data_IF_343680651695
#
_entry.id   IF_343680651695
#
_cell.length_a   1.000
_cell.length_b   1.000
_cell.length_c   1.000
_cell.angle_alpha   90.00
_cell.angle_beta   90.00
_cell.angle_gamma   90.00
#
_symmetry.space_group_name_H-M   'P 1'
#
loop_
_entity.id
_entity.type
_entity.pdbx_description
1 polymer ?
#
# COMPACT_ATOMS: atom_id res chain seq x y z
N UNK A 1 -24.28 16.36 46.59
CA UNK A 1 -24.40 15.54 45.08
C UNK A 1 -24.48 16.47 43.77
N UNK A 2 -25.47 17.92 44.51
CA UNK A 2 -25.20 19.21 43.16
C UNK A 2 -24.15 19.58 43.01
N UNK A 3 -23.08 20.30 43.91
CA UNK A 3 -22.37 20.55 43.42
C UNK A 3 -20.91 20.06 42.10
N UNK A 4 -21.06 18.61 42.53
CA UNK A 4 -20.34 18.62 41.71
C UNK A 4 -20.88 17.93 40.24
N UNK A 5 -22.09 17.63 39.84
CA UNK A 5 -22.59 17.57 38.63
C UNK A 5 -22.86 18.70 38.24
N UNK A 6 -22.94 20.15 38.55
CA UNK A 6 -23.04 21.97 38.30
C UNK A 6 -21.79 22.02 37.40
N UNK A 7 -20.40 21.56 38.50
CA UNK A 7 -19.21 21.73 37.91
C UNK A 7 -18.61 21.14 37.18
N UNK A 8 -18.93 19.46 37.09
CA UNK A 8 -18.32 18.58 36.40
C UNK A 8 -19.13 18.44 35.25
N UNK A 9 -20.31 18.18 34.76
CA UNK A 9 -20.76 18.74 33.24
C UNK A 9 -20.32 19.63 32.29
N UNK A 10 -20.12 21.52 32.49
CA UNK A 10 -19.34 22.09 31.75
C UNK A 10 -18.03 22.06 31.73
N UNK A 11 -17.30 21.61 32.63
CA UNK A 11 -15.67 21.14 32.06
C UNK A 11 -15.54 19.92 31.45
N UNK A 12 -16.64 18.79 31.40
CA UNK A 12 -16.59 17.83 30.75
C UNK A 12 -17.04 18.24 29.41
N UNK A 13 -17.92 19.07 29.50
CA UNK A 13 -18.32 19.72 27.67
C UNK A 13 -17.04 20.37 27.01
N UNK A 14 -16.40 21.29 28.02
CA UNK A 14 -15.63 21.53 27.26
C UNK A 14 -14.33 21.23 27.05
N UNK A 15 -14.06 19.95 27.73
CA UNK A 15 -12.88 18.98 27.10
C UNK A 15 -13.38 18.48 26.47
N UNK A 16 -14.77 18.08 26.07
CA UNK A 16 -15.39 17.01 24.77
C UNK A 16 -15.15 17.97 23.75
N UNK A 17 -15.26 19.03 23.81
CA UNK A 17 -15.95 20.61 22.65
C UNK A 17 -14.18 20.76 22.08
N UNK A 18 -13.16 20.82 22.91
CA UNK A 18 -11.95 21.29 22.98
C UNK A 18 -11.18 19.74 21.79
N UNK A 19 -11.60 18.12 22.26
CA UNK A 19 -11.08 17.50 21.70
C UNK A 19 -11.57 17.19 20.67
N UNK A 20 -12.94 17.35 20.45
CA UNK A 20 -13.54 17.44 18.99
C UNK A 20 -12.82 18.18 18.09
N UNK A 21 -12.83 19.69 17.95
CA UNK A 21 -12.32 20.49 17.43
C UNK A 21 -10.66 20.07 17.05
N UNK A 22 -9.97 19.53 18.11
CA UNK A 22 -8.89 18.63 17.53
C UNK A 22 -8.64 17.63 16.39
N UNK A 23 -9.66 16.60 16.75
CA UNK A 23 -9.58 15.35 16.06
C UNK A 23 -10.29 16.22 14.96
N UNK A 24 -11.12 17.26 14.52
CA UNK A 24 -11.68 17.85 13.47
C UNK A 24 -10.25 18.29 12.25
N UNK A 25 -9.38 19.20 13.31
CA UNK A 25 -8.34 19.32 12.23
C UNK A 25 -7.15 18.68 12.09
N UNK A 26 -7.31 17.72 13.11
CA UNK A 26 -6.10 16.63 12.55
C UNK A 26 -6.33 16.22 11.42
N UNK A 27 -7.68 15.50 11.42
CA UNK A 27 -8.48 14.56 9.94
C UNK A 27 -8.22 15.75 8.71
N UNK A 28 -8.37 16.89 8.99
CA UNK A 28 -8.85 17.88 7.50
C UNK A 28 -7.12 17.92 7.02
N UNK A 29 -6.24 18.19 8.00
CA UNK A 29 -4.78 17.95 7.41
C UNK A 29 -4.40 16.87 6.78
N UNK A 30 -4.91 15.60 7.64
CA UNK A 30 -4.50 13.76 6.59
C UNK A 30 -5.24 14.25 5.49
N UNK A 31 -6.80 14.80 4.98
CA UNK A 31 -7.65 14.53 3.87
C UNK A 31 -7.20 15.30 3.06
N UNK A 32 -6.21 16.25 3.22
CA UNK A 32 -5.66 17.86 2.13
C UNK A 32 -4.36 16.35 1.52
N UNK A 33 -3.45 15.82 2.69
CA UNK A 33 -2.62 15.51 1.88
C UNK A 33 -2.57 13.84 0.93
N UNK A 34 -3.87 13.41 1.29
CA UNK A 34 -4.48 12.25 0.52
C UNK A 34 -4.49 12.22 -1.06
N UNK A 35 -4.28 12.91 -1.28
CA UNK A 35 -4.69 13.19 -3.12
C UNK A 35 -3.88 12.54 -3.77
N UNK A 36 -2.24 12.73 -3.38
CA UNK A 36 -1.61 12.30 -4.43
C UNK A 36 -0.47 11.37 -3.82
N UNK A 37 -0.59 10.80 -2.64
CA UNK A 37 0.28 10.04 -1.55
C UNK A 37 1.16 8.94 -2.63
N UNK A 38 1.99 8.74 -2.80
CA UNK A 38 2.94 7.63 -3.05
C UNK A 38 3.70 7.87 -4.41
N UNK A 39 3.10 8.27 -4.71
CA UNK A 39 3.61 8.95 -6.21
C UNK A 39 4.30 10.02 -6.44
N UNK A 40 4.20 11.13 -5.71
CA UNK A 40 5.15 12.12 -5.21
C UNK A 40 6.93 11.49 -4.85
N UNK A 41 6.79 10.09 -4.18
CA UNK A 41 7.92 9.61 -4.18
C UNK A 41 9.09 9.31 -5.37
N UNK A 42 8.47 8.79 -6.18
CA UNK A 42 9.15 8.40 -7.68
C UNK A 42 9.56 9.84 -8.33
N UNK A 43 8.85 11.23 -8.43
CA UNK A 43 9.70 12.70 -8.49
C UNK A 43 10.79 12.69 -8.00
N UNK A 44 11.60 11.98 -6.46
CA UNK A 44 12.41 12.21 -5.72
C UNK A 44 13.60 12.18 -6.59
N UNK A 45 14.47 13.00 -6.92
CA UNK A 45 15.70 13.05 -7.57
C UNK A 45 16.89 11.87 -7.05
N UNK A 46 16.41 11.42 -5.97
CA UNK A 46 17.67 10.29 -5.28
C UNK A 46 16.53 8.99 -6.09
N UNK A 47 15.20 8.69 -5.29
CA UNK A 47 14.25 7.71 -6.08
C UNK A 47 14.79 7.60 -7.33
N UNK A 48 14.54 8.11 -8.32
CA UNK A 48 14.83 8.17 -9.54
C UNK A 48 16.59 7.58 -10.24
N UNK A 49 17.36 7.65 -9.52
CA UNK A 49 19.26 7.76 -9.22
C UNK A 49 18.64 6.28 -8.82
N UNK A 50 18.11 5.80 -7.67
CA UNK A 50 18.34 4.47 -7.25
C UNK A 50 17.51 3.44 -8.28
N UNK A 51 16.09 4.07 -8.97
CA UNK A 51 15.83 3.08 -10.00
C UNK A 51 16.75 3.05 -11.35
N UNK A 52 17.17 4.16 -11.71
CA UNK A 52 18.21 3.80 -12.92
C UNK A 52 19.76 3.08 -12.25
N UNK A 53 19.79 2.80 -11.23
CA UNK A 53 20.73 1.92 -10.49
C UNK A 53 20.63 0.71 -10.73
N UNK A 54 19.28 0.44 -10.09
CA UNK A 54 18.53 -0.77 -10.47
C UNK A 54 18.28 -1.27 -11.96
N UNK A 55 17.77 -0.20 -12.69
CA UNK A 55 18.30 -0.60 -14.13
C UNK A 55 19.09 -1.54 -14.60
N UNK A 56 20.37 -0.51 -14.68
CA UNK A 56 21.51 -1.02 -15.09
C UNK A 56 21.87 -1.73 -14.10
N UNK A 57 21.88 -2.35 -13.11
CA UNK A 57 22.32 -3.56 -12.15
C UNK A 57 21.18 -5.25 -13.27
N UNK A 58 19.75 -4.77 -13.78
CA UNK A 58 18.97 -5.49 -14.49
C UNK A 58 20.03 -6.06 -15.68
N UNK A 59 19.96 -5.03 -16.32
CA UNK A 59 21.17 -5.29 -17.76
C UNK A 59 22.25 -5.65 -17.74
N UNK A 60 22.74 -5.50 -16.50
CA UNK A 60 24.40 -6.38 -16.28
C UNK A 60 23.94 -7.46 -16.23
N UNK A 61 23.01 -8.39 -15.52
CA UNK A 61 22.60 -9.43 -15.10
C UNK A 61 21.53 -10.16 -16.33
N UNK A 62 21.30 -9.36 -17.28
CA UNK A 62 20.73 -9.77 -18.26
C UNK A 62 21.75 -10.45 -18.94
N UNK A 63 22.85 -9.20 -19.38
CA UNK A 63 23.84 -9.66 -20.60
C UNK A 63 24.39 -11.03 -19.74
N UNK A 64 24.84 -11.22 -18.13
CA UNK A 64 25.63 -12.26 -18.19
C UNK A 64 24.96 -13.19 -18.10
N UNK A 65 23.54 -13.38 -18.13
CA UNK A 65 22.73 -14.34 -18.25
C UNK A 65 22.31 -15.07 -19.46
N UNK A 66 22.51 -13.82 -20.50
CA UNK A 66 22.31 -14.46 -22.10
C UNK A 66 23.74 -15.18 -21.95
N UNK A 67 25.02 -14.89 -21.86
CA UNK A 67 26.04 -15.57 -22.05
C UNK A 67 25.92 -16.73 -21.59
N UNK A 68 25.51 -16.96 -20.34
CA UNK A 68 25.90 -18.08 -19.37
C UNK A 68 24.70 -19.64 -19.93
N UNK A 69 23.26 -18.83 -20.46
CA UNK A 69 22.49 -19.57 -21.42
C UNK A 69 23.00 -20.01 -22.51
N UNK A 70 23.75 -19.40 -23.71
CA UNK A 70 24.50 -19.86 -24.46
C UNK A 70 25.28 -20.87 -24.22
N UNK A 71 26.15 -20.84 -23.35
CA UNK A 71 27.17 -21.67 -23.03
C UNK A 71 26.25 -23.21 -22.75
N UNK A 72 25.23 -22.82 -21.78
CA UNK A 72 24.31 -24.26 -21.44
C UNK A 72 23.61 -24.75 -22.60
N UNK A 73 23.00 -24.46 -24.00
CA UNK A 73 22.41 -24.80 -24.86
C UNK A 73 23.50 -25.46 -25.71
N UNK A 74 25.20 -24.69 -25.87
CA UNK A 74 26.13 -25.18 -26.25
C UNK A 74 26.26 -26.62 -25.89
N UNK A 75 26.19 -26.80 -24.48
CA UNK A 75 26.69 -28.16 -23.79
C UNK A 75 25.36 -28.97 -23.94
N UNK A 76 23.73 -28.63 -24.56
CA UNK A 76 22.95 -29.42 -24.35
C UNK A 76 22.83 -29.91 -25.94
N UNK A 77 23.37 -28.81 -26.96
CA UNK A 77 23.24 -28.84 -28.37
C UNK A 77 24.51 -30.15 -29.10
N UNK A 78 25.99 -30.15 -27.57
CA UNK A 78 26.67 -31.18 -28.06
C UNK A 78 26.69 -32.43 -27.78
N UNK A 79 25.28 -32.66 -26.82
CA UNK A 79 24.90 -33.79 -26.13
C UNK A 79 23.86 -34.21 -26.97
N UNK A 80 23.32 -33.94 -27.87
CA UNK A 80 22.58 -34.38 -29.18
C UNK A 80 21.19 -34.11 -28.65
N UNK A 81 20.95 -32.70 -27.66
CA UNK A 81 19.08 -32.82 -27.22
C UNK A 81 18.77 -31.38 -27.16
N UNK A 82 19.91 -30.27 -27.71
CA UNK A 82 19.88 -29.10 -27.89
C UNK A 82 18.75 -28.81 -28.44
N UNK A 83 17.98 -27.88 -28.31
CA UNK A 83 16.63 -27.09 -29.06
C UNK A 83 17.08 -25.43 -28.90
N UNK A 84 17.45 -24.97 -30.16
CA UNK A 84 17.76 -23.26 -30.21
C UNK A 84 16.67 -22.63 -29.76
N UNK A 85 15.67 -23.01 -30.20
CA UNK A 85 14.47 -22.26 -30.36
C UNK A 85 14.16 -21.67 -28.92
N UNK A 86 14.32 -22.69 -28.00
CA UNK A 86 13.58 -22.50 -26.57
C UNK A 86 14.66 -21.13 -25.64
N UNK A 87 16.02 -21.06 -25.87
CA UNK A 87 16.42 -20.53 -25.49
C UNK A 87 16.77 -19.48 -26.10
N UNK A 88 16.94 -19.07 -27.38
CA UNK A 88 16.76 -18.14 -28.21
C UNK A 88 14.53 -17.11 -27.62
N UNK A 89 13.84 -18.12 -27.42
CA UNK A 89 12.29 -17.23 -26.87
C UNK A 89 12.60 -17.00 -25.33
N UNK A 90 13.31 -17.41 -25.06
CA UNK A 90 13.80 -16.84 -23.36
C UNK A 90 14.52 -15.68 -23.57
N UNK A 91 16.00 -15.53 -24.10
CA UNK A 91 16.64 -14.62 -23.89
C UNK A 91 16.04 -13.49 -24.54
N UNK A 92 14.30 -13.49 -25.96
CA UNK A 92 13.70 -12.24 -26.04
C UNK A 92 12.88 -12.18 -25.04
N UNK A 93 12.37 -13.50 -24.46
CA UNK A 93 11.46 -12.72 -22.91
C UNK A 93 11.79 -11.99 -21.64
N UNK A 94 13.47 -12.11 -21.72
CA UNK A 94 14.35 -11.40 -21.09
C UNK A 94 14.74 -10.02 -21.45
N UNK A 95 14.94 -10.11 -22.52
CA UNK A 95 15.10 -8.41 -23.31
C UNK A 95 14.00 -7.94 -22.94
N UNK A 96 12.72 -8.15 -23.23
CA UNK A 96 11.60 -7.34 -22.46
C UNK A 96 10.89 -7.19 -21.36
N UNK A 97 11.49 -8.37 -20.38
CA UNK A 97 11.26 -7.78 -18.75
C UNK A 97 12.38 -7.11 -18.54
N UNK A 98 13.73 -6.92 -18.79
CA UNK A 98 14.52 -5.90 -18.59
C UNK A 98 14.20 -4.87 -18.92
N UNK A 99 13.95 -4.19 -20.29
CA UNK A 99 13.33 -3.27 -20.90
C UNK A 99 12.09 -2.46 -19.92
N UNK A 100 11.46 -3.37 -18.88
CA UNK A 100 10.16 -3.01 -19.00
C UNK A 100 9.72 -2.75 -17.21
N UNK A 101 10.48 -3.47 -17.02
CA UNK A 101 10.47 -3.93 -14.95
C UNK A 101 10.77 -2.71 -14.23
N UNK A 102 11.20 -1.68 -14.33
CA UNK A 102 11.28 -0.52 -13.66
C UNK A 102 10.49 0.51 -14.22
N UNK A 103 9.83 0.59 -15.62
CA UNK A 103 8.85 1.37 -15.96
C UNK A 103 7.59 1.25 -15.80
N UNK A 104 7.33 -0.09 -15.97
CA UNK A 104 6.17 -0.64 -16.29
C UNK A 104 5.46 -0.55 -14.11
N UNK A 105 5.56 -1.24 -13.37
CA UNK A 105 5.65 -0.74 -11.86
C UNK A 105 5.29 0.75 -11.77
N UNK A 106 6.33 1.35 -12.09
CA UNK A 106 5.88 2.96 -11.64
C UNK A 106 4.59 3.53 -12.52
N UNK A 107 4.56 3.33 -13.89
CA UNK A 107 3.53 3.91 -14.73
C UNK A 107 2.41 3.40 -13.88
N UNK A 108 2.60 1.74 -13.49
CA UNK A 108 1.22 0.62 -13.25
C UNK A 108 0.31 1.59 -11.73
N UNK A 109 1.34 2.13 -11.27
CA UNK A 109 1.09 2.30 -9.97
C UNK A 109 0.71 3.80 -9.60
N UNK A 110 1.71 4.90 -10.95
CA UNK A 110 0.60 6.18 -11.40
C UNK A 110 -1.04 6.17 -11.57
N UNK A 111 -0.96 5.20 -12.27
CA UNK A 111 -2.18 4.87 -13.37
C UNK A 111 -3.42 4.28 -12.14
N UNK A 112 -2.88 3.42 -10.68
CA UNK A 112 -4.02 2.86 -9.90
C UNK A 112 -4.01 3.98 -9.03
N UNK A 113 -3.31 5.14 -9.37
CA UNK A 113 -3.71 6.39 -7.81
C UNK A 113 -4.17 7.35 -8.58
N UNK A 114 -4.09 7.12 -10.11
CA UNK A 114 -4.99 8.66 -11.41
C UNK A 114 -6.56 7.93 -11.11
N UNK A 115 -6.34 6.58 -11.53
CA UNK A 115 -8.22 5.67 -11.42
C UNK A 115 -8.52 6.17 -10.00
N UNK A 116 -8.05 6.34 -9.12
CA UNK A 116 -8.41 6.28 -7.54
C UNK A 116 -9.17 7.52 -7.66
N UNK A 117 -8.71 8.76 -7.81
CA UNK A 117 -8.75 9.82 -8.15
C UNK A 117 -9.76 10.23 -8.78
N UNK A 118 -9.95 9.78 -10.29
CA UNK A 118 -11.41 9.44 -10.99
C UNK A 118 -12.04 9.28 -11.07
N UNK A 119 -11.99 8.05 -9.89
CA UNK A 119 -13.15 7.37 -9.51
C UNK A 119 -14.36 8.12 -8.62
N UNK A 120 -13.61 8.35 -7.07
CA UNK A 120 -13.62 9.65 -6.33
C UNK A 120 -14.65 10.38 -6.95
N UNK A 121 -14.13 10.99 -7.73
CA UNK A 121 -14.64 12.04 -8.37
C UNK A 121 -16.34 11.53 -9.28
N UNK A 122 -16.39 10.20 -9.88
CA UNK A 122 -17.20 9.93 -10.43
C UNK A 122 -18.63 9.46 -9.36
N UNK A 123 -17.95 8.86 -8.54
CA UNK A 123 -18.81 7.79 -7.32
C UNK A 123 -19.42 9.50 -6.69
N UNK A 124 -18.94 10.24 -6.36
CA UNK A 124 -19.43 11.61 -5.78
C UNK A 124 -20.10 12.11 -6.56
N UNK A 125 -20.39 12.01 -7.99
CA UNK A 125 -21.35 13.23 -8.47
C UNK A 125 -21.15 14.36 -8.57
N UNK A 126 -20.57 14.69 -7.59
CA UNK A 126 -19.99 16.48 -7.71
C UNK A 126 -19.04 16.63 -8.07
N UNK A 127 -17.92 15.83 -8.35
CA UNK A 127 -16.45 15.77 -8.89
C UNK A 127 -15.36 15.98 -7.81
N UNK A 128 -16.22 15.75 -6.49
CA UNK A 128 -15.10 16.16 -5.86
C UNK A 128 -13.97 15.08 -5.14
N UNK A 129 -12.61 15.47 -4.89
CA UNK A 129 -12.05 14.74 -4.60
C UNK A 129 -11.74 13.97 -3.37
N UNK A 130 -11.53 13.24 -2.82
CA UNK A 130 -11.10 12.30 -1.23
C UNK A 130 -10.87 13.16 -0.61
N UNK A 131 -10.08 14.48 -0.34
CA UNK A 131 -9.68 15.53 0.42
C UNK A 131 -10.93 16.40 0.41
N UNK A 132 -11.56 16.74 -0.67
CA UNK A 132 -12.99 17.67 -0.83
C UNK A 132 -14.13 17.10 -0.02
N UNK A 133 -14.36 15.44 -0.44
CA UNK A 133 -14.92 15.24 0.96
C UNK A 133 -14.91 14.84 2.14
N UNK A 134 -13.77 14.62 2.43
CA UNK A 134 -13.75 14.29 3.58
C UNK A 134 -13.58 15.76 4.53
N UNK A 135 -13.27 16.57 4.06
CA UNK A 135 -13.31 18.27 4.18
C UNK A 135 -15.01 18.60 4.01
N UNK A 136 -15.76 18.43 3.33
CA UNK A 136 -17.06 18.71 3.52
C UNK A 136 -17.93 17.94 4.84
N UNK A 137 -17.50 16.58 4.84
CA UNK A 137 -18.16 15.78 6.14
C UNK A 137 -17.83 16.57 7.34
N UNK A 138 -16.34 16.81 7.19
CA UNK A 138 -15.32 17.49 8.93
C UNK A 138 -16.45 19.24 9.24
N UNK A 139 -16.36 19.52 8.06
CA UNK A 139 -16.79 20.81 8.05
C UNK A 139 -18.71 21.51 8.78
N UNK A 140 -19.48 19.96 7.66
CA UNK A 140 -20.49 19.50 8.75
C UNK A 140 -20.55 19.09 10.23
N UNK A 141 -19.64 18.15 10.49
CA UNK A 141 -19.48 18.14 11.69
C UNK A 141 -18.79 19.64 12.62
N UNK A 142 -18.04 19.96 12.50
CA UNK A 142 -17.45 21.69 12.78
C UNK A 142 -19.10 22.45 13.13
N UNK A 143 -19.50 22.53 12.13
CA UNK A 143 -21.12 23.22 12.18
C UNK A 143 -22.20 22.83 13.10
N UNK A 144 -22.01 21.95 13.30
CA UNK A 144 -23.47 20.88 13.98
C UNK A 144 -22.94 20.63 15.72
N UNK A 145 -21.70 20.72 16.24
CA UNK A 145 -21.01 20.59 17.58
C UNK A 145 -21.26 19.32 17.87
N UNK A 146 -20.97 19.73 19.15
CA UNK A 146 -21.04 18.31 20.22
C UNK A 146 -22.96 18.40 20.40
N UNK A 147 -23.32 19.64 20.67
CA UNK A 147 -24.80 19.58 21.40
C UNK A 147 -25.86 19.70 20.78
N UNK A 148 -25.64 19.58 18.87
CA UNK A 148 -26.50 19.94 18.24
C UNK A 148 -27.45 18.08 17.76
N UNK A 149 -28.71 18.30 18.65
CA UNK A 149 -29.16 17.07 18.95
C UNK A 149 -29.62 16.56 17.78
N UNK A 150 -30.26 17.49 16.47
CA UNK A 150 -30.50 17.45 15.17
C UNK A 150 -29.50 16.99 14.08
N UNK A 151 -28.26 17.35 14.62
CA UNK A 151 -27.31 16.66 13.05
C UNK A 151 -26.67 15.77 13.60
N UNK A 152 -27.05 15.39 14.59
CA UNK A 152 -26.29 14.04 15.60
C UNK A 152 -27.59 12.92 14.79
N UNK A 153 -28.93 13.42 15.04
CA UNK A 153 -30.23 13.24 14.49
C UNK A 153 -29.99 12.44 12.75
N UNK A 154 -29.61 13.21 12.41
CA UNK A 154 -29.40 13.30 10.68
C UNK A 154 -28.12 11.89 10.78
N UNK A 155 -27.50 11.98 10.93
CA UNK A 155 -26.72 11.03 10.91
C UNK A 155 -26.80 9.55 11.59
N UNK A 156 -27.42 9.24 12.09
CA UNK A 156 -28.13 8.46 12.70
C UNK A 156 -27.21 7.49 13.98
N UNK A 157 -26.53 8.39 14.84
CA UNK A 157 -25.94 8.33 15.95
C UNK A 157 -26.36 8.46 16.80
N UNK A 158 -28.00 8.63 16.89
CA UNK A 158 -28.77 8.86 18.05
C UNK A 158 -28.43 10.44 18.60
N UNK A 159 -29.03 10.77 20.08
CA UNK A 159 -28.59 12.00 20.39
C UNK A 159 -27.23 12.11 21.48
N UNK A 160 -26.55 10.93 21.92
CA UNK A 160 -25.79 10.37 22.89
C UNK A 160 -24.26 10.92 22.30
N UNK A 161 -23.78 12.50 22.62
CA UNK A 161 -22.55 13.09 22.65
C UNK A 161 -21.37 12.15 22.25
N UNK A 162 -21.00 11.31 23.15
CA UNK A 162 -20.19 10.14 23.28
C UNK A 162 -19.99 9.41 21.94
N UNK A 163 -21.38 8.66 21.39
CA UNK A 163 -21.34 8.09 20.25
C UNK A 163 -20.88 8.93 18.74
N UNK A 164 -21.12 10.38 18.86
CA UNK A 164 -20.15 11.01 17.65
C UNK A 164 -18.93 10.93 18.29
N UNK A 165 -18.00 11.45 19.19
CA UNK A 165 -17.02 10.66 19.64
C UNK A 165 -16.31 9.89 19.34
N UNK A 166 -16.73 8.76 19.75
CA UNK A 166 -16.32 7.48 19.00
C UNK A 166 -16.21 7.21 17.80
N UNK A 167 -17.22 7.54 16.89
CA UNK A 167 -17.52 8.05 15.21
C UNK A 167 -16.23 8.25 14.73
N UNK A 168 -15.80 9.49 15.32
CA UNK A 168 -14.77 10.26 14.85
C UNK A 168 -13.54 9.60 15.34
N UNK A 169 -13.27 8.99 16.07
CA UNK A 169 -12.12 8.53 16.67
C UNK A 169 -12.17 7.12 16.08
N UNK A 170 -13.13 6.54 15.35
CA UNK A 170 -12.72 4.81 14.70
C UNK A 170 -12.93 5.87 13.36
N UNK A 171 -13.48 6.76 12.69
CA UNK A 171 -13.07 7.35 11.25
C UNK A 171 -11.69 7.95 11.44
N UNK A 172 -10.71 8.63 12.42
CA UNK A 172 -9.64 9.13 12.22
C UNK A 172 -8.76 7.37 11.90
N UNK A 173 -9.34 7.05 13.18
CA UNK A 173 -8.39 5.21 12.94
C UNK A 173 -7.99 4.42 11.35
N UNK A 174 -9.11 4.80 10.33
CA UNK A 174 -9.43 4.47 9.55
C UNK A 174 -8.96 4.82 8.37
N UNK A 175 -8.80 6.37 8.48
CA UNK A 175 -8.30 7.32 7.32
C UNK A 175 -6.78 7.13 7.93
N UNK A 176 -6.07 7.22 8.73
CA UNK A 176 -4.93 7.35 9.56
C UNK A 176 -4.13 6.20 9.06
N UNK A 177 -4.98 4.48 8.98
CA UNK A 177 -4.83 3.44 8.52
C UNK A 177 -4.78 3.49 7.27
N UNK A 178 -5.34 3.71 6.24
CA UNK A 178 -5.49 4.26 4.67
C UNK A 178 -4.16 4.82 4.06
N UNK A 179 -4.08 5.88 4.95
CA UNK A 179 -2.66 7.21 4.60
C UNK A 179 -1.62 6.16 4.86
N UNK A 180 -1.20 5.60 5.68
CA UNK A 180 -0.30 5.04 5.99
C UNK A 180 -0.01 3.51 5.08
N UNK A 181 -0.80 3.06 4.66
CA UNK A 181 -1.02 2.01 3.62
C UNK A 181 -0.65 2.54 2.26
N UNK A 182 -0.86 3.27 2.44
CA UNK A 182 -0.67 3.91 0.85
C UNK A 182 0.65 4.80 0.69
N UNK A 183 0.57 5.44 1.48
CA UNK A 183 2.43 5.79 1.42
C UNK A 183 2.84 4.63 1.52
N UNK A 184 3.53 3.83 2.55
CA UNK A 184 3.94 2.22 2.91
C UNK A 184 4.24 1.76 1.51
N UNK A 185 3.26 1.53 0.31
CA UNK A 185 2.79 0.79 -0.92
C UNK A 185 4.11 1.80 -2.01
N UNK A 186 4.42 3.12 -1.78
CA UNK A 186 5.15 3.81 -2.54
C UNK A 186 6.54 3.07 -2.53
N UNK A 187 7.35 2.91 -0.81
CA UNK A 187 8.30 2.45 -0.61
C UNK A 187 8.16 0.84 -1.18
N UNK A 188 7.73 0.13 -1.00
CA UNK A 188 7.32 -1.53 -0.89
C UNK A 188 7.50 -1.95 -2.48
N UNK A 189 7.14 -0.55 -3.77
CA UNK A 189 7.34 -0.91 -4.82
C UNK A 189 8.98 -0.85 -5.24
N UNK A 190 9.56 0.37 -4.33
CA UNK A 190 10.91 0.54 -4.70
C UNK A 190 11.31 -0.73 -4.43
N UNK A 191 11.57 -1.21 -3.45
CA UNK A 191 12.19 -2.58 -3.11
C UNK A 191 11.50 -3.57 -3.93
N UNK A 192 10.21 -4.26 -4.90
CA UNK A 192 9.92 -4.70 -5.40
C UNK A 192 10.83 -4.31 -7.01
N UNK A 193 11.23 -3.05 -7.20
CA UNK A 193 12.10 -2.74 -8.67
C UNK A 193 13.64 -3.13 -8.24
N UNK A 194 14.01 -2.91 -7.04
CA UNK A 194 15.19 -3.61 -6.56
C UNK A 194 15.23 -4.92 -6.85
N UNK A 195 14.68 -5.85 -6.42
CA UNK A 195 14.28 -7.08 -6.29
C UNK A 195 14.02 -7.58 -7.42
N UNK A 196 12.97 -7.12 -8.68
CA UNK A 196 13.03 -7.39 -9.91
C UNK A 196 14.25 -6.91 -10.83
N UNK A 197 15.32 -6.94 -10.58
CA UNK A 197 16.36 -6.37 -11.35
C UNK A 197 17.14 -7.91 -11.58
N UNK A 198 16.66 -8.41 -9.67
CA UNK A 198 17.67 -9.99 -10.05
C UNK A 198 17.14 -11.22 -10.65
N UNK A 199 15.74 -11.08 -10.51
CA UNK A 199 14.93 -12.25 -11.74
C UNK A 199 15.62 -11.80 -13.28
N UNK A 200 16.01 -10.88 -13.47
CA UNK A 200 16.64 -10.50 -14.91
C UNK A 200 17.47 -11.97 -15.51
N UNK A 201 18.92 -12.09 -14.17
CA UNK A 201 19.53 -13.54 -14.57
C UNK A 201 18.85 -14.73 -14.40
N UNK A 202 17.09 -14.85 -14.19
CA UNK A 202 17.12 -16.12 -14.17
C UNK A 202 16.06 -16.26 -15.67
N UNK A 203 15.43 -15.46 -16.19
CA UNK A 203 14.46 -15.54 -17.37
C UNK A 203 15.11 -16.04 -18.73
N UNK A 204 16.02 -15.24 -18.87
CA UNK A 204 17.02 -16.21 -20.11
C UNK A 204 17.70 -17.50 -19.90
N UNK A 205 17.72 -17.81 -18.86
CA UNK A 205 17.82 -19.64 -18.60
C UNK A 205 16.70 -20.60 -18.92
N UNK A 206 15.43 -19.39 -18.44
CA UNK A 206 14.15 -20.24 -18.80
C UNK A 206 13.51 -20.46 -16.92
N UNK A 207 14.01 -19.98 -16.58
CA UNK A 207 13.51 -19.78 -14.91
C UNK A 207 12.57 -18.65 -14.75
N UNK A 208 11.41 -18.75 -14.63
CA UNK A 208 10.93 -17.29 -15.29
C UNK A 208 9.74 -17.29 -13.97
N UNK A 209 9.56 -18.60 -12.97
CA UNK A 209 8.54 -18.56 -12.11
C UNK A 209 8.76 -17.62 -10.93
N UNK A 210 9.51 -17.24 -10.68
CA UNK A 210 10.13 -16.23 -9.80
C UNK A 210 9.88 -14.91 -10.24
N UNK A 211 9.90 -14.29 -11.37
CA UNK A 211 9.34 -13.19 -11.98
C UNK A 211 7.73 -13.23 -12.22
N UNK A 212 7.51 -14.53 -12.73
CA UNK A 212 5.88 -14.14 -12.78
C UNK A 212 5.39 -14.08 -11.64
N UNK A 213 5.35 -14.42 -10.12
CA UNK A 213 5.32 -14.60 -9.49
C UNK A 213 5.43 -12.89 -8.66
N UNK A 214 6.54 -11.87 -8.94
CA UNK A 214 6.92 -10.51 -9.08
C UNK A 214 5.83 -9.93 -9.43
N UNK A 215 5.51 -9.91 -11.01
CA UNK A 215 4.40 -9.96 -11.50
C UNK A 215 3.21 -9.68 -10.80
N UNK A 216 2.60 -10.86 -10.42
CA UNK A 216 1.79 -10.22 -9.66
C UNK A 216 1.73 -9.70 -8.82
N UNK A 217 2.81 -9.81 -7.78
CA UNK A 217 3.12 -8.74 -6.03
C UNK A 217 2.80 -7.51 -6.74
N UNK A 218 3.36 -6.99 -7.53
CA UNK A 218 3.47 -5.30 -8.61
C UNK A 218 2.38 -5.27 -8.67
N UNK A 219 1.73 -5.64 -9.34
CA UNK A 219 -0.20 -5.74 -9.97
C UNK A 219 -1.16 -5.71 -9.04
N UNK A 220 -1.07 -6.37 -8.05
CA UNK A 220 -1.77 -6.49 -6.58
C UNK A 220 -1.02 -5.85 -5.84
N UNK A 221 -0.08 -4.85 -5.11
CA UNK A 221 0.16 -3.66 -4.88
C UNK A 221 -0.34 -2.75 -5.72
N UNK A 222 -0.86 -2.74 -6.91
CA UNK A 222 -0.94 -1.16 -7.56
C UNK A 222 -2.86 -1.66 -7.48
N UNK A 223 -3.43 -3.14 -7.57
CA UNK A 223 -5.10 -2.84 -7.37
C UNK A 223 -5.15 -2.78 -5.74
N UNK A 224 -4.65 -3.09 -5.08
CA UNK A 224 -5.16 -3.11 -3.17
C UNK A 224 -4.85 -1.11 -3.10
N UNK A 225 -4.28 -0.52 -3.64
CA UNK A 225 -4.02 0.56 -3.64
C UNK A 225 -5.29 0.85 -4.00
N UNK A 226 -5.53 0.97 -5.26
CA UNK A 226 -7.24 1.47 -5.98
C UNK A 226 -8.15 1.05 -4.67
N UNK A 227 -8.56 -0.73 -4.68
CA UNK A 227 -9.71 -0.87 -3.81
C UNK A 227 -9.86 -0.23 -2.62
N UNK A 228 -8.59 0.11 -2.11
CA UNK A 228 -8.35 0.63 -0.74
C UNK A 228 -9.15 2.21 -0.93
N UNK A 229 -8.51 2.67 -1.67
CA UNK A 229 -9.26 4.41 -1.82
C UNK A 229 -10.75 4.09 -2.14
N UNK A 230 -11.07 3.39 -2.98
CA UNK A 230 -12.51 3.12 -3.13
C UNK A 230 -13.53 3.18 -2.34
N UNK A 231 -13.27 1.90 -1.43
CA UNK A 231 -14.11 1.48 -0.26
C UNK A 231 -14.09 2.84 0.66
N UNK A 232 -12.44 3.25 0.89
CA UNK A 232 -13.14 4.67 2.13
C UNK A 232 -13.55 5.78 1.58
N UNK A 233 -13.99 5.81 -0.02
CA UNK A 233 -14.83 6.89 -0.63
C UNK A 233 -16.25 6.89 -0.33
N UNK A 234 -16.41 5.47 -0.56
CA UNK A 234 -17.18 4.81 -0.26
C UNK A 234 -18.26 4.86 0.94
N UNK A 235 -17.05 4.82 1.89
CA UNK A 235 -17.37 4.71 3.40
C UNK A 235 -17.87 5.92 3.87
N UNK A 236 -16.82 7.18 3.12
CA UNK A 236 -16.84 8.49 3.32
C UNK A 236 -18.38 9.32 2.81
N UNK A 237 -19.19 8.88 1.76
CA UNK A 237 -19.89 9.03 1.42
C UNK A 237 -21.40 8.58 1.82
N UNK A 238 -21.51 7.29 2.45
CA UNK A 238 -22.38 6.67 3.39
C UNK A 238 -22.51 7.24 4.35
N UNK A 239 -21.28 7.73 4.77
CA UNK A 239 -21.10 8.49 6.29
C UNK A 239 -22.10 9.47 6.82
N UNK A 240 -22.53 10.41 5.56
CA UNK A 240 -23.36 11.56 5.57
C UNK A 240 -24.77 11.35 6.07
N UNK A 241 -25.18 9.96 5.28
CA UNK A 241 -26.30 9.88 5.62
C UNK A 241 -26.84 8.55 6.50
N UNK A 242 -25.55 7.46 7.46
CA UNK A 242 -25.76 6.54 7.98
C UNK A 242 -24.61 6.61 8.46
N UNK A 243 -23.83 6.87 9.19
CA UNK A 243 -22.66 7.31 9.97
C UNK A 243 -21.68 6.07 10.55
N UNK A 244 -22.67 4.51 10.98
CA UNK A 244 -22.30 3.78 11.40
C UNK A 244 -21.70 2.56 10.36
N UNK A 245 -22.83 2.55 9.72
CA UNK A 245 -22.88 1.99 7.87
C UNK A 245 -21.63 2.54 7.47
N UNK A 246 -21.30 4.41 6.93
CA UNK A 246 -19.74 4.43 6.51
C UNK A 246 -18.71 4.07 7.14
N UNK A 247 -18.80 4.12 8.63
CA UNK A 247 -17.48 3.54 9.40
C UNK A 247 -17.20 2.27 9.51
N UNK A 248 -18.13 1.18 9.00
CA UNK A 248 -18.34 -0.30 8.88
C UNK A 248 -17.28 -0.23 7.62
N UNK A 249 -17.70 0.32 6.59
CA UNK A 249 -16.91 0.36 4.67
C UNK A 249 -15.73 0.96 5.40
N UNK A 250 -15.15 2.06 6.05
CA UNK A 250 -14.25 3.00 6.25
C UNK A 250 -13.41 1.64 6.74
N UNK A 251 -13.45 1.20 7.92
CA UNK A 251 -12.46 -0.02 8.65
C UNK A 251 -12.72 -1.06 8.20
N UNK A 252 -13.60 -1.79 6.58
CA UNK A 252 -13.34 -2.71 5.97
C UNK A 252 -12.36 -2.17 4.98
N UNK A 253 -11.60 -1.04 3.97
CA UNK A 253 -10.78 -0.41 3.58
C UNK A 253 -9.93 -0.77 4.28
N UNK A 254 -9.53 -1.19 5.51
CA UNK A 254 -8.34 -1.30 6.00
C UNK A 254 -8.07 -3.36 6.26
N UNK A 255 -8.66 -4.14 5.41
CA UNK A 255 -8.68 -5.29 5.26
C UNK A 255 -8.72 -5.62 3.82
N UNK A 256 -8.53 -4.79 2.49
CA UNK A 256 -8.24 -4.86 1.29
C UNK A 256 -7.06 -5.80 1.15
N UNK A 257 -6.05 -5.55 1.93
CA UNK A 257 -4.42 -6.00 1.65
C UNK A 257 -4.76 -7.61 1.89
N UNK A 258 -5.23 -7.76 3.26
CA UNK A 258 -5.18 -8.95 3.88
C UNK A 258 -6.31 -10.00 2.81
N UNK A 259 -7.44 -9.26 2.29
CA UNK A 259 -8.26 -10.05 1.68
C UNK A 259 -7.11 -10.68 -0.06
N UNK A 260 -6.54 -9.73 -0.86
CA UNK A 260 -5.75 -9.50 -1.60
C UNK A 260 -4.76 -10.83 -1.51
N UNK A 261 -4.10 -10.34 -0.21
CA UNK A 261 -3.18 -11.79 0.13
C UNK A 261 -3.75 -13.19 -0.26
N UNK A 262 -4.90 -13.21 0.10
CA UNK A 262 -5.24 -14.77 0.00
C UNK A 262 -5.72 -15.34 -1.45
N UNK A 263 -5.84 -13.72 -2.68
CA UNK A 263 -6.09 -14.57 -3.82
C UNK A 263 -4.89 -14.40 -4.28
N UNK A 264 -3.61 -14.38 -3.65
CA UNK A 264 -1.58 -14.72 -3.99
C UNK A 264 -1.47 -12.87 -4.83
N UNK A 265 -2.59 -12.47 -4.59
CA UNK A 265 -1.80 -10.78 -4.94
C UNK A 265 -0.60 -10.09 -3.17
N UNK A 266 -0.37 -11.38 -2.67
CA UNK A 266 0.38 -10.90 -1.62
C UNK A 266 1.36 -9.92 -1.56
N UNK A 267 0.87 -8.81 -1.28
CA UNK A 267 1.54 -6.97 -0.88
C UNK A 267 1.96 -7.21 0.20
N UNK A 268 1.97 -8.09 1.20
CA UNK A 268 2.69 -7.65 2.07
C UNK A 268 4.12 -8.54 2.62
N UNK A 269 5.23 -7.68 2.47
CA UNK A 269 6.41 -8.43 3.09
C UNK A 269 5.93 -8.77 4.03
N UNK A 270 6.53 -10.09 3.83
CA UNK A 270 6.30 -11.33 5.41
C UNK A 270 7.56 -11.03 5.46
N UNK A 271 8.17 -10.12 5.79
CA UNK A 271 9.74 -10.15 6.78
C UNK A 271 9.32 -10.88 7.92
N UNK A 272 9.81 -12.16 8.11
CA UNK A 272 9.43 -13.18 9.19
C UNK A 272 10.65 -12.77 10.10
N UNK A 273 10.53 -11.97 10.36
CA UNK A 273 11.40 -11.39 11.28
C UNK A 273 11.89 -13.10 12.25
N UNK A 274 11.47 -13.56 12.61
CA UNK A 274 11.83 -14.83 12.84
C UNK A 274 12.51 -15.79 12.35
N UNK A 275 12.10 -15.87 10.72
CA UNK A 275 12.94 -16.97 10.26
C UNK A 275 14.71 -16.02 9.68
N UNK A 276 14.35 -14.95 9.58
CA UNK A 276 15.63 -13.99 9.64
C UNK A 276 16.51 -14.53 10.80
N UNK A 277 16.01 -14.32 12.54
CA UNK A 277 16.76 -14.07 13.34
C UNK A 277 17.11 -16.07 13.44
N UNK A 278 16.41 -17.21 13.32
CA UNK A 278 16.75 -18.18 12.69
C UNK A 278 17.78 -18.75 12.20
N UNK A 279 17.73 -18.09 10.72
CA UNK A 279 18.91 -18.14 9.79
C UNK A 279 20.51 -17.33 10.33
N UNK A 280 19.95 -16.26 11.13
CA UNK A 280 21.48 -15.74 11.72
C UNK A 280 21.80 -16.91 12.80
N UNK A 281 20.87 -17.37 13.43
CA UNK A 281 21.16 -18.14 14.81
C UNK A 281 22.23 -19.16 14.05
N UNK A 282 21.09 -19.89 13.08
CA UNK A 282 21.91 -21.37 12.42
C UNK A 282 23.68 -20.97 11.66
N UNK A 283 23.48 -19.61 11.55
CA UNK A 283 24.92 -19.14 10.87
C UNK A 283 26.08 -19.23 11.58
N UNK A 284 25.67 -18.50 13.20
CA UNK A 284 26.54 -18.37 14.33
C UNK A 284 26.87 -19.86 14.54
N UNK A 285 25.53 -20.69 14.40
CA UNK A 285 25.99 -22.08 15.12
C UNK A 285 27.15 -22.58 13.90
N UNK A 286 26.84 -22.68 13.02
CA UNK A 286 27.88 -23.11 11.69
C UNK A 286 29.51 -22.79 12.03
N UNK A 287 29.33 -21.41 12.03
CA UNK A 287 30.86 -20.87 12.19
C UNK A 287 31.05 -21.18 13.44
N UNK A 288 30.55 -21.59 14.90
CA UNK A 288 30.98 -22.45 15.69
C UNK A 288 31.51 -23.36 16.11
N UNK A 289 31.08 -24.27 14.74
CA UNK A 289 30.91 -26.12 14.93
C UNK A 289 32.58 -25.99 13.69
N UNK A 290 32.76 -25.59 13.13
CA UNK A 290 34.00 -25.06 11.93
C UNK A 290 35.02 -24.35 13.01
N UNK A 291 34.81 -23.89 13.82
CA UNK A 291 36.05 -23.21 15.04
C UNK A 291 36.54 -24.14 15.42
N UNK A 292 35.57 -24.91 16.16
CA UNK A 292 35.82 -25.73 17.03
C UNK A 292 36.33 -27.12 16.23
N UNK A 293 36.13 -27.38 14.93
CA UNK A 293 36.91 -28.72 14.56
C UNK A 293 37.99 -28.47 13.98
N UNK A 294 38.48 -27.16 13.72
CA UNK A 294 39.55 -26.95 13.21
C UNK A 294 40.89 -26.45 14.79
N UNK A 295 40.43 -26.77 15.30
CA UNK A 295 40.71 -26.81 17.21
C UNK A 295 41.48 -28.04 17.36
#
# INVERSE_FOLDING_TARGET
>A
MFIWDFVANPVMESILDWFYSQMVGFLGAFFAQMGNMGVELFDLSWVRSVVRFFSQLGWALFAVSVVVSAFECGIEYASGRGNLQQPALNALKGFFAVSLFTTVPVRLYALSVSLQGTFAMEITGAGKSIGELGNEILTGLEGAGLTDIAAQAKWGLGTNPIMLLFAMIFMAYAVIKVFFSNLKRGGILLIQIAVGSLYMFSIPRGYTDGFTQWCKQVIGLCLTAFLQATILVAGLMVFSDKALLGLGLMLAAGEVPRIAGAFGLDTTPRANIMSAVYTAQAAVNTTRTIVQAVK
#
